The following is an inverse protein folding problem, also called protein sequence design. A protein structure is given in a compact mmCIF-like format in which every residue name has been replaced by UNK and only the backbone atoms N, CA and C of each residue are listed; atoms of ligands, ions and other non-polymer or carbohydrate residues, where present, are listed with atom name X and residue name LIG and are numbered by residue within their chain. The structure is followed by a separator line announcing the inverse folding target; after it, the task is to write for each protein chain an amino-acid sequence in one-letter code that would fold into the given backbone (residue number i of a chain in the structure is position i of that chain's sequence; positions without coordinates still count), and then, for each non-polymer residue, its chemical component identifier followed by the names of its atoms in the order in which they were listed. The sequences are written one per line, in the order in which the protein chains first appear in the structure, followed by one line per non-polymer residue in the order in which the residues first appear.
data_IF_317462781948
#
_entry.id   IF_317462781948
#
_cell.length_a   1.000
_cell.length_b   1.000
_cell.length_c   1.000
_cell.angle_alpha   90.00
_cell.angle_beta   90.00
_cell.angle_gamma   90.00
#
_symmetry.space_group_name_H-M   'P 1'
#
loop_
_entity.id
_entity.type
_entity.pdbx_description
1 polymer ?
#
# COMPACT_ATOMS: atom_id res chain seq x y z
N UNK A 1 -5.72 13.64 -1.45
CA UNK A 1 -6.53 13.13 -2.68
C UNK A 1 -5.21 12.95 -3.73
N UNK A 2 -4.45 12.04 -4.15
CA UNK A 2 -4.00 11.51 -5.38
C UNK A 2 -4.35 11.34 -6.51
N UNK A 3 -4.40 11.81 -7.71
CA UNK A 3 -4.83 11.71 -9.41
C UNK A 3 -3.91 10.76 -10.12
N UNK A 4 -4.51 9.82 -10.73
CA UNK A 4 -4.04 8.81 -11.30
C UNK A 4 -4.78 8.70 -12.68
N UNK A 5 -3.45 8.97 -13.69
CA UNK A 5 -4.13 8.77 -15.24
C UNK A 5 -3.55 8.10 -15.98
N UNK A 6 -4.63 7.19 -16.79
CA UNK A 6 -4.51 5.94 -17.34
C UNK A 6 -4.33 6.59 -18.97
N UNK A 7 -3.61 6.19 -19.80
CA UNK A 7 -3.21 7.14 -20.78
C UNK A 7 -3.72 5.58 -21.89
N UNK A 8 -4.08 6.24 -23.06
CA UNK A 8 -4.09 4.76 -24.22
C UNK A 8 -4.90 3.69 -23.90
N UNK A 9 -6.52 3.81 -22.56
CA UNK A 9 -7.47 2.69 -22.28
C UNK A 9 -7.65 2.18 -23.50
N UNK A 10 -7.82 0.86 -23.52
CA UNK A 10 -8.55 0.19 -24.82
C UNK A 10 -10.02 0.42 -24.51
N UNK A 11 -10.54 0.99 -25.64
CA UNK A 11 -12.27 0.79 -25.59
C UNK A 11 -12.96 -0.06 -24.96
N UNK A 12 -12.50 -1.51 -25.28
CA UNK A 12 -13.22 -2.87 -24.23
C UNK A 12 -12.85 -2.62 -23.16
N UNK A 13 -12.07 -2.14 -22.67
CA UNK A 13 -11.62 -2.42 -21.15
C UNK A 13 -12.88 -0.94 -20.71
N UNK A 14 -12.43 -0.10 -21.14
CA UNK A 14 -13.77 1.00 -20.81
C UNK A 14 -14.87 0.95 -20.63
N UNK A 15 -15.45 0.03 -21.54
CA UNK A 15 -16.95 -0.54 -21.96
C UNK A 15 -17.38 -1.38 -20.84
N UNK A 16 -16.29 -2.13 -20.47
CA UNK A 16 -16.53 -3.28 -19.39
C UNK A 16 -16.40 -2.92 -17.72
N UNK A 17 -15.44 -1.97 -17.72
CA UNK A 17 -15.43 -1.29 -16.62
C UNK A 17 -16.81 -0.45 -16.21
N UNK A 18 -17.22 0.32 -17.30
CA UNK A 18 -18.51 1.26 -17.37
C UNK A 18 -19.86 -0.24 -16.92
N UNK A 19 -19.68 -1.04 -17.75
CA UNK A 19 -21.42 -2.24 -17.05
C UNK A 19 -20.84 -2.84 -15.46
N UNK A 20 -19.46 -3.26 -15.36
CA UNK A 20 -19.48 -3.26 -13.90
C UNK A 20 -20.11 -2.24 -12.80
N UNK A 21 -19.04 -1.29 -13.20
CA UNK A 21 -19.66 -0.36 -12.45
C UNK A 21 -21.69 0.23 -12.59
N UNK A 22 -21.76 0.08 -13.49
CA UNK A 22 -23.42 -0.17 -13.37
C UNK A 22 -23.77 -1.30 -12.75
N UNK A 23 -23.34 -2.39 -13.00
CA UNK A 23 -24.06 -3.50 -11.97
C UNK A 23 -24.00 -3.52 -10.88
N UNK A 24 -22.30 -2.60 -10.08
CA UNK A 24 -22.36 -2.28 -8.51
C UNK A 24 -23.01 -1.00 -7.95
N UNK A 25 -24.08 -0.70 -8.70
CA UNK A 25 -24.65 0.75 -8.48
C UNK A 25 -23.44 2.27 -8.30
N UNK A 26 -22.26 2.04 -8.83
CA UNK A 26 -21.09 3.13 -8.71
C UNK A 26 -20.63 3.63 -9.66
N UNK A 27 -19.82 4.89 -9.66
CA UNK A 27 -19.61 5.45 -11.14
C UNK A 27 -18.40 4.65 -11.20
N UNK A 28 -17.71 4.82 -12.76
CA UNK A 28 -16.78 4.11 -13.31
C UNK A 28 -15.28 4.74 -12.32
N UNK A 29 -15.28 5.68 -11.68
CA UNK A 29 -14.07 6.13 -11.21
C UNK A 29 -14.10 5.17 -9.74
N UNK A 30 -15.45 4.93 -9.05
CA UNK A 30 -15.18 4.40 -8.04
C UNK A 30 -15.26 2.95 -8.01
N UNK A 31 -15.77 2.02 -9.07
CA UNK A 31 -14.78 0.79 -10.15
C UNK A 31 -13.63 1.16 -9.94
N UNK A 32 -13.15 1.71 -10.78
CA UNK A 32 -11.71 1.73 -10.55
C UNK A 32 -11.45 2.05 -9.69
N UNK A 33 -11.21 2.35 -8.73
CA UNK A 33 -10.64 2.69 -7.14
C UNK A 33 -11.10 1.40 -6.69
N UNK A 34 -12.16 1.08 -6.28
CA UNK A 34 -12.40 -0.50 -5.90
C UNK A 34 -11.54 -1.44 -6.55
N UNK A 35 -11.20 -1.61 -7.62
CA UNK A 35 -10.54 -2.54 -8.12
C UNK A 35 -8.99 -2.45 -7.61
N UNK A 36 -8.55 -1.17 -8.12
CA UNK A 36 -6.88 -1.05 -7.61
C UNK A 36 -7.00 -1.54 -6.13
N UNK A 37 -7.80 -1.10 -5.42
CA UNK A 37 -7.48 -1.23 -3.77
C UNK A 37 -7.77 -2.73 -3.17
N UNK A 38 -8.91 -3.41 -3.49
CA UNK A 38 -8.74 -4.97 -4.15
C UNK A 38 -7.25 -5.76 -5.03
N UNK A 39 -6.58 -4.80 -5.56
CA UNK A 39 -5.79 -5.51 -6.81
C UNK A 39 -4.42 -5.16 -6.01
N UNK A 40 -3.96 -4.12 -5.15
CA UNK A 40 -2.98 -3.78 -4.41
C UNK A 40 -2.94 -4.56 -3.02
N UNK A 41 -4.55 -4.79 -2.38
CA UNK A 41 -4.70 -5.42 -1.08
C UNK A 41 -4.06 -4.65 0.26
N UNK A 42 -4.92 -4.49 0.90
CA UNK A 42 -4.58 -3.72 2.55
C UNK A 42 -3.43 -4.97 2.49
N UNK A 43 -2.13 -4.62 3.17
CA UNK A 43 -1.09 -5.34 3.76
C UNK A 43 -1.51 -6.33 4.61
N UNK A 44 -1.94 -7.91 4.29
CA UNK A 44 -2.46 -8.55 5.44
C UNK A 44 -2.33 -7.93 6.47
N UNK A 45 -0.76 -7.93 7.14
CA UNK A 45 -0.94 -7.22 8.66
C UNK A 45 -0.23 -6.04 8.24
N UNK A 46 -0.59 -5.06 9.27
CA UNK A 46 -0.13 -3.91 9.76
C UNK A 46 1.22 -4.40 10.39
N UNK A 47 2.47 -4.13 9.42
CA UNK A 47 3.89 -4.69 9.66
C UNK A 47 4.59 -4.39 11.18
N UNK A 48 3.36 -3.50 12.12
CA UNK A 48 3.86 -3.91 13.63
C UNK A 48 3.77 -4.83 13.88
N UNK A 49 1.73 -5.25 13.76
CA UNK A 49 1.43 -6.08 13.91
C UNK A 49 2.05 -7.67 13.73
N UNK A 50 2.46 -7.42 12.57
CA UNK A 50 3.56 -9.06 11.59
C UNK A 50 4.79 -8.73 12.59
N UNK A 51 5.73 -7.57 13.10
CA UNK A 51 6.80 -7.99 13.54
C UNK A 51 6.15 -8.22 15.14
N UNK A 52 5.27 -8.19 16.15
CA UNK A 52 5.08 -8.22 16.94
C UNK A 52 4.65 -9.84 17.68
N UNK A 53 4.16 -10.25 16.18
CA UNK A 53 3.57 -11.67 16.27
C UNK A 53 5.38 -12.60 15.76
N UNK A 54 5.80 -11.95 14.87
CA UNK A 54 7.26 -12.59 14.59
C UNK A 54 7.70 -12.78 15.97
N UNK A 55 7.75 -11.64 17.03
CA UNK A 55 8.59 -11.75 17.70
C UNK A 55 8.04 -11.87 19.28
N UNK A 56 6.42 -12.26 19.21
CA UNK A 56 5.90 -12.54 20.48
C UNK A 56 6.00 -13.63 21.14
N UNK A 57 6.70 -14.79 20.37
CA UNK A 57 7.67 -15.52 21.14
C UNK A 57 8.95 -15.37 22.07
N UNK A 58 9.34 -14.37 21.93
CA UNK A 58 10.63 -14.00 22.55
C UNK A 58 10.44 -13.69 23.68
N UNK A 59 8.97 -12.98 24.33
CA UNK A 59 8.76 -12.55 25.32
C UNK A 59 8.81 -11.02 25.69
N UNK A 60 9.58 -10.59 24.60
CA UNK A 60 9.85 -9.03 24.47
C UNK A 60 11.10 -9.05 24.99
N UNK A 61 12.04 -8.31 24.34
CA UNK A 61 13.15 -7.93 24.57
C UNK A 61 13.34 -6.28 25.23
N UNK A 62 14.25 -6.00 26.39
CA UNK A 62 14.83 -5.05 26.90
C UNK A 62 16.18 -4.47 25.77
N UNK A 63 15.75 -3.66 24.83
CA UNK A 63 17.23 -2.86 24.31
C UNK A 63 17.68 -2.02 25.13
N UNK A 64 19.19 -2.01 25.53
CA UNK A 64 19.60 -1.11 26.25
C UNK A 64 19.74 -0.03 25.35
N UNK A 65 19.47 1.45 25.55
CA UNK A 65 19.63 2.61 25.03
C UNK A 65 21.14 2.87 23.96
N UNK A 66 21.03 2.82 22.87
CA UNK A 66 22.08 2.86 21.99
C UNK A 66 22.82 4.79 22.13
N UNK A 67 23.80 4.95 22.40
CA UNK A 67 24.26 6.11 22.86
C UNK A 67 24.66 6.33 21.07
N UNK A 68 23.96 7.80 20.86
CA UNK A 68 23.49 8.74 19.53
C UNK A 68 24.76 9.62 19.63
N UNK A 69 26.00 9.66 19.95
CA UNK A 69 27.14 10.52 19.81
C UNK A 69 27.17 10.44 18.81
N UNK A 70 27.50 9.64 17.71
CA UNK A 70 28.01 9.43 16.39
C UNK A 70 27.87 10.59 15.55
N UNK A 71 29.13 11.19 15.04
CA UNK A 71 28.56 12.21 13.49
C UNK A 71 27.81 12.31 12.80
N UNK A 72 26.54 12.85 12.12
CA UNK A 72 26.20 12.14 10.81
C UNK A 72 27.12 11.55 9.60
N UNK A 73 27.03 10.44 9.12
CA UNK A 73 27.19 9.51 8.03
C UNK A 73 27.50 10.04 6.86
N UNK A 74 28.53 10.55 7.09
CA UNK A 74 28.25 11.43 5.16
C UNK A 74 28.11 10.35 4.08
N UNK A 75 26.94 10.56 2.80
CA UNK A 75 26.86 10.11 1.62
C UNK A 75 27.45 10.50 0.89
N UNK A 76 28.62 9.40 -0.33
CA UNK A 76 28.34 9.97 -1.37
C UNK A 76 27.92 9.86 -2.13
N UNK A 77 27.49 11.21 -2.86
CA UNK A 77 26.67 10.74 -3.83
C UNK A 77 27.55 10.61 -5.00
N UNK A 78 27.94 9.13 -5.98
CA UNK A 78 27.98 8.79 -7.10
C UNK A 78 27.31 8.54 -8.07
#
# INVERSE_FOLDING_TARGET
MATLTIRQLNDRTHARLRRRAAQHGRSVEAEVRAILDSAVGQPKENILLSLHAAMSGAGGVDLPPVDRSDLPRTFELT
#
